data_IF_842443531563
#
_entry.id   IF_842443531563
#
_cell.length_a   1.000
_cell.length_b   1.000
_cell.length_c   1.000
_cell.angle_alpha   90.00
_cell.angle_beta   90.00
_cell.angle_gamma   90.00
#
_symmetry.space_group_name_H-M   'P 1'
#
loop_
_entity.id
_entity.type
_entity.pdbx_description
1 polymer ?
#
# COMPACT_ATOMS: atom_id res chain seq x y z
N UNK A 1 -32.11 24.20 9.76
CA UNK A 1 -31.34 25.17 9.10
C UNK A 1 -31.47 24.63 7.84
N UNK A 2 -31.82 24.65 6.80
CA UNK A 2 -31.43 24.11 5.83
C UNK A 2 -30.37 23.54 5.72
N UNK A 3 -30.50 22.33 5.00
CA UNK A 3 -29.65 21.76 4.23
C UNK A 3 -28.97 22.77 2.94
N UNK A 4 -27.91 23.01 3.38
CA UNK A 4 -27.57 24.01 1.84
C UNK A 4 -27.00 22.22 0.63
N UNK A 5 -27.89 22.92 0.04
CA UNK A 5 -27.55 21.48 -1.21
C UNK A 5 -25.53 22.01 -1.37
N UNK A 6 -24.86 21.15 -1.30
CA UNK A 6 -23.93 21.36 -1.44
C UNK A 6 -23.77 21.14 -2.69
N UNK A 7 -22.82 22.17 -3.30
CA UNK A 7 -22.73 21.31 -5.06
C UNK A 7 -22.23 20.22 -5.39
N UNK A 8 -22.65 19.56 -6.37
CA UNK A 8 -22.39 18.30 -6.41
C UNK A 8 -21.19 18.23 -6.75
N UNK A 9 -19.84 17.09 -6.31
CA UNK A 9 -18.89 17.08 -7.00
C UNK A 9 -18.42 16.63 -8.53
N UNK A 10 -19.45 17.60 -9.34
CA UNK A 10 -19.44 17.32 -10.54
C UNK A 10 -19.32 18.87 -11.20
N UNK A 11 -18.47 18.68 -12.18
CA UNK A 11 -17.85 19.79 -12.70
C UNK A 11 -19.16 20.56 -13.80
N UNK A 12 -19.07 21.66 -13.44
CA UNK A 12 -19.93 22.52 -14.36
C UNK A 12 -19.80 22.90 -15.81
N UNK A 13 -20.96 23.00 -16.94
CA UNK A 13 -20.76 22.75 -17.89
C UNK A 13 -20.00 24.12 -18.82
N UNK A 14 -19.32 25.29 -18.35
CA UNK A 14 -18.79 25.61 -18.62
C UNK A 14 -17.16 25.23 -18.52
N UNK A 15 -17.28 24.80 -17.36
CA UNK A 15 -15.29 24.66 -16.78
C UNK A 15 -15.33 23.20 -18.36
N UNK A 16 -16.13 22.38 -18.02
CA UNK A 16 -16.07 21.26 -19.34
C UNK A 16 -16.15 21.93 -20.65
N UNK A 17 -16.59 22.86 -21.35
CA UNK A 17 -16.02 23.43 -22.46
C UNK A 17 -15.03 24.20 -22.39
N UNK A 18 -14.79 24.80 -21.48
CA UNK A 18 -13.09 25.45 -21.16
C UNK A 18 -12.18 24.68 -22.00
N UNK A 19 -12.33 23.43 -20.63
CA UNK A 19 -11.65 21.88 -20.66
C UNK A 19 -11.30 21.31 -21.86
N UNK A 20 -12.37 21.11 -22.83
CA UNK A 20 -12.06 20.68 -24.08
C UNK A 20 -11.72 21.83 -25.17
N UNK A 21 -11.54 22.78 -24.93
CA UNK A 21 -10.70 24.72 -25.77
C UNK A 21 -9.29 24.41 -25.29
N UNK A 22 -9.57 24.28 -24.25
CA UNK A 22 -7.58 24.21 -24.06
C UNK A 22 -6.54 23.09 -24.45
N UNK A 23 -7.58 22.00 -24.12
CA UNK A 23 -7.22 20.89 -25.18
C UNK A 23 -7.35 20.77 -26.44
N UNK A 24 -7.62 21.66 -27.01
CA UNK A 24 -8.00 21.65 -28.72
C UNK A 24 -7.07 22.64 -29.42
N UNK A 25 -6.22 23.76 -28.30
CA UNK A 25 -5.32 24.51 -28.44
C UNK A 25 -3.77 24.02 -28.84
N UNK A 26 -3.83 23.18 -28.14
CA UNK A 26 -2.14 22.18 -28.27
C UNK A 26 -1.62 21.69 -29.54
N UNK A 27 -0.06 21.73 -29.41
CA UNK A 27 0.53 21.24 -30.74
C UNK A 27 0.11 19.84 -31.04
N UNK A 28 0.28 20.02 -32.23
CA UNK A 28 0.19 18.37 -33.08
C UNK A 28 1.20 17.19 -32.85
N UNK A 29 1.09 15.91 -32.17
CA UNK A 29 1.65 15.02 -31.73
C UNK A 29 2.28 15.33 -30.45
N UNK A 30 1.30 15.72 -29.57
CA UNK A 30 1.12 16.33 -28.14
C UNK A 30 0.03 15.18 -27.47
N UNK A 31 0.48 14.62 -26.26
CA UNK A 31 -0.34 14.21 -25.18
C UNK A 31 -1.12 14.89 -24.13
N UNK A 32 -1.99 14.27 -23.54
CA UNK A 32 -2.61 15.41 -22.27
C UNK A 32 -2.39 14.63 -21.00
N UNK A 33 -1.83 15.29 -19.94
CA UNK A 33 -2.49 14.63 -18.66
C UNK A 33 -2.83 15.75 -18.43
N UNK A 34 -4.25 15.39 -17.39
CA UNK A 34 -5.21 16.41 -16.77
C UNK A 34 -5.02 15.95 -15.22
N UNK A 35 -5.04 17.24 -14.39
CA UNK A 35 -4.76 17.65 -13.29
C UNK A 35 -6.18 17.94 -12.76
N UNK A 36 -6.21 16.93 -11.38
CA UNK A 36 -7.94 17.39 -10.73
C UNK A 36 -7.82 17.17 -9.01
N UNK A 37 -8.93 17.37 -8.44
CA UNK A 37 -8.71 16.72 -7.15
C UNK A 37 -9.54 15.33 -6.87
N UNK A 38 -10.19 14.94 -7.94
CA UNK A 38 -10.92 13.91 -8.12
C UNK A 38 -10.58 12.94 -9.80
N UNK A 39 -11.07 11.90 -9.41
CA UNK A 39 -11.64 11.24 -11.08
C UNK A 39 -12.10 11.71 -11.85
N UNK A 40 -12.03 12.30 -12.97
CA UNK A 40 -12.83 12.74 -13.98
C UNK A 40 -13.52 12.28 -14.71
N UNK A 41 -13.42 11.20 -15.10
CA UNK A 41 -14.40 9.84 -15.49
C UNK A 41 -15.63 10.23 -14.48
N UNK A 42 -15.74 10.14 -13.23
CA UNK A 42 -16.88 9.93 -11.97
C UNK A 42 -17.44 11.23 -11.87
N UNK A 43 -16.72 12.66 -12.26
CA UNK A 43 -17.08 14.08 -12.12
C UNK A 43 -17.21 14.89 -13.14
N UNK A 44 -16.75 14.69 -14.37
CA UNK A 44 -16.70 15.62 -15.58
C UNK A 44 -17.73 14.89 -16.58
N UNK A 45 -18.61 15.34 -16.99
CA UNK A 45 -19.67 14.84 -17.81
C UNK A 45 -18.78 14.62 -19.39
N UNK A 46 -19.19 13.71 -20.12
CA UNK A 46 -18.21 13.40 -21.80
C UNK A 46 -17.05 13.36 -21.16
N UNK A 47 -16.07 12.99 -19.74
CA UNK A 47 -14.66 13.18 -19.92
C UNK A 47 -14.00 12.05 -20.66
N UNK A 48 -14.49 11.10 -20.32
CA UNK A 48 -14.02 9.71 -21.97
C UNK A 48 -14.16 10.19 -23.19
N UNK A 49 -15.12 10.31 -23.88
CA UNK A 49 -15.15 10.89 -25.66
C UNK A 49 -14.23 12.66 -25.49
N UNK A 50 -14.16 13.37 -24.43
CA UNK A 50 -13.22 14.05 -24.56
C UNK A 50 -11.75 13.99 -24.25
N UNK A 51 -11.33 12.82 -23.31
CA UNK A 51 -10.06 12.11 -23.48
C UNK A 51 -9.83 11.40 -24.55
N UNK A 52 -10.32 10.66 -25.41
CA UNK A 52 -10.48 9.67 -26.85
C UNK A 52 -9.83 11.32 -28.05
N UNK A 53 -10.85 11.79 -27.84
CA UNK A 53 -10.19 13.14 -28.73
C UNK A 53 -9.42 13.81 -28.78
N UNK A 54 -9.27 14.51 -27.13
CA UNK A 54 -7.74 14.29 -26.34
C UNK A 54 -6.49 14.39 -26.44
N UNK A 55 -6.53 12.26 -26.89
CA UNK A 55 -4.97 11.77 -26.05
C UNK A 55 -4.81 12.12 -24.87
N UNK A 56 -5.73 12.11 -24.08
CA UNK A 56 -5.64 12.19 -22.54
C UNK A 56 -5.24 10.85 -22.35
N UNK A 57 -3.75 10.75 -21.56
CA UNK A 57 -2.97 9.55 -21.13
C UNK A 57 -3.15 8.96 -19.72
N UNK A 58 -3.06 10.27 -18.87
CA UNK A 58 -3.06 10.34 -17.74
C UNK A 58 -3.90 11.21 -16.74
N UNK A 59 -4.62 11.34 -15.86
CA UNK A 59 -4.95 11.97 -14.57
C UNK A 59 -4.43 11.69 -13.24
N UNK A 60 -3.83 13.13 -13.41
CA UNK A 60 -2.89 13.76 -11.67
C UNK A 60 -3.99 14.21 -10.76
N UNK A 61 -4.57 13.23 -9.80
CA UNK A 61 -5.74 13.01 -8.92
C UNK A 61 -5.10 13.45 -7.43
N UNK A 62 -5.53 14.41 -6.58
CA UNK A 62 -5.11 15.44 -5.27
C UNK A 62 -6.62 14.43 -4.45
N UNK A 63 -6.57 15.19 -3.22
CA UNK A 63 -7.60 14.63 -2.07
C UNK A 63 -7.58 13.25 -0.89
N UNK A 64 -6.67 12.43 -1.88
CA UNK A 64 -7.10 11.02 -1.10
C UNK A 64 -6.06 10.91 -0.64
N UNK A 65 -5.10 11.57 -0.20
CA UNK A 65 -3.76 11.74 0.51
C UNK A 65 -3.08 10.22 0.82
N UNK A 66 -2.98 9.67 -0.73
CA UNK A 66 -2.28 8.16 -0.89
C UNK A 66 -1.67 7.86 -1.97
N UNK A 67 -0.19 7.33 -2.14
CA UNK A 67 0.41 6.72 -2.95
C UNK A 67 -0.75 5.69 -3.82
N UNK A 68 -1.19 6.38 -5.01
CA UNK A 68 -1.63 5.12 -5.82
C UNK A 68 -1.75 5.12 -7.33
N UNK A 69 -2.02 3.95 -7.91
CA UNK A 69 -2.20 4.12 -9.42
C UNK A 69 -3.52 3.27 -9.77
N UNK A 70 -4.42 3.94 -10.33
CA UNK A 70 -5.52 3.33 -10.41
C UNK A 70 -5.43 3.01 -12.11
N UNK A 71 -5.73 1.93 -12.60
CA UNK A 71 -6.25 1.48 -14.26
C UNK A 71 -7.63 1.86 -14.46
N UNK A 72 -7.56 2.65 -15.30
CA UNK A 72 -9.15 3.18 -15.59
C UNK A 72 -8.99 3.40 -16.86
N UNK A 73 -10.36 3.55 -17.51
CA UNK A 73 -10.21 4.10 -19.34
C UNK A 73 -9.02 5.24 -19.36
N UNK A 74 -9.06 6.02 -18.31
CA UNK A 74 -8.16 7.32 -18.68
C UNK A 74 -6.95 6.81 -17.35
N UNK A 75 -6.23 5.94 -16.90
CA UNK A 75 -5.43 5.54 -15.74
C UNK A 75 -5.09 7.13 -15.09
N UNK A 76 -5.25 7.60 -13.77
CA UNK A 76 -5.10 8.03 -12.76
C UNK A 76 -4.10 7.69 -11.17
N UNK A 77 -3.50 8.59 -10.83
CA UNK A 77 -2.26 8.36 -10.04
C UNK A 77 -2.69 9.41 -9.33
N UNK A 78 -2.71 9.20 -7.87
CA UNK A 78 -2.43 9.86 -6.27
C UNK A 78 -1.36 10.20 -6.13
N UNK A 79 -0.82 11.58 -5.60
CA UNK A 79 0.54 11.46 -5.58
C UNK A 79 0.86 11.86 -3.99
N UNK A 80 0.32 10.88 -3.09
CA UNK A 80 0.42 10.99 -1.81
C UNK A 80 -0.28 12.44 -0.88
N UNK A 81 0.73 13.12 0.01
CA UNK A 81 0.07 14.39 0.21
C UNK A 81 1.64 15.13 0.72
N UNK A 82 1.14 16.33 0.18
CA UNK A 82 2.72 17.04 0.94
C UNK A 82 2.20 17.98 1.57
N UNK A 83 0.88 18.51 2.40
CA UNK A 83 0.68 19.30 3.46
C UNK A 83 -0.45 19.09 4.20
N UNK A 84 -1.99 18.20 3.31
CA UNK A 84 -3.08 18.09 3.84
C UNK A 84 -3.25 17.27 5.25
N UNK A 85 -3.63 17.82 6.35
CA UNK A 85 -3.99 16.95 7.35
C UNK A 85 -2.83 17.01 8.31
N UNK A 86 -1.80 17.45 7.54
CA UNK A 86 -0.22 16.85 8.11
C UNK A 86 0.76 17.24 8.89
N UNK A 87 0.53 18.13 9.65
CA UNK A 87 1.66 19.24 10.54
C UNK A 87 1.31 18.07 12.05
N UNK A 88 0.68 16.93 12.36
CA UNK A 88 0.95 16.24 13.82
C UNK A 88 1.86 15.59 13.95
N UNK A 89 2.06 16.04 14.77
CA UNK A 89 3.82 14.99 14.95
C UNK A 89 3.40 13.49 15.52
N UNK A 90 2.20 13.53 16.20
CA UNK A 90 1.87 12.10 15.98
C UNK A 90 1.49 10.79 15.07
N UNK A 91 1.44 11.68 13.53
CA UNK A 91 1.52 10.91 12.69
C UNK A 91 3.22 10.32 11.95
N UNK A 92 4.28 10.91 13.06
CA UNK A 92 5.42 10.48 12.65
C UNK A 92 5.60 10.93 10.85
N UNK A 93 5.33 12.24 10.49
CA UNK A 93 5.45 12.12 9.08
C UNK A 93 5.27 11.00 7.67
N UNK A 94 3.92 10.56 8.35
CA UNK A 94 3.80 9.22 7.46
C UNK A 94 2.07 9.03 7.43
N UNK A 95 1.98 9.31 6.01
CA UNK A 95 0.97 9.20 4.86
C UNK A 95 0.01 8.09 5.59
N UNK A 96 -1.43 8.32 5.65
CA UNK A 96 -2.58 6.93 5.49
C UNK A 96 -1.87 5.53 4.73
N UNK A 97 -1.33 5.31 4.17
CA UNK A 97 -0.64 4.41 3.57
C UNK A 97 0.66 3.69 4.23
N UNK A 98 1.68 4.46 4.96
CA UNK A 98 2.45 4.36 5.42
C UNK A 98 3.65 4.77 4.32
N UNK A 99 3.15 5.54 3.43
CA UNK A 99 4.17 6.46 2.20
C UNK A 99 4.88 7.80 3.52
N UNK A 100 6.22 8.35 3.23
CA UNK A 100 6.61 9.43 3.84
C UNK A 100 5.62 10.43 3.54
N UNK A 101 5.31 11.95 4.02
CA UNK A 101 5.07 13.08 3.15
C UNK A 101 6.13 13.43 2.11
N UNK A 102 5.75 13.45 1.23
CA UNK A 102 6.48 13.80 -0.47
C UNK A 102 5.91 14.26 -1.54
N UNK A 103 6.17 13.72 -2.59
CA UNK A 103 5.80 14.11 -3.59
C UNK A 103 6.29 12.85 -4.62
N UNK A 104 5.42 12.85 -6.07
CA UNK A 104 5.95 12.12 -7.76
C UNK A 104 6.62 13.41 -8.22
N UNK A 105 8.19 12.77 -8.71
CA UNK A 105 8.63 13.39 -9.03
C UNK A 105 8.39 12.52 -10.81
N UNK A 106 7.83 13.66 -11.92
CA UNK A 106 7.70 13.41 -13.16
C UNK A 106 9.11 13.45 -13.80
N UNK A 107 9.18 12.48 -15.41
CA UNK A 107 9.73 12.97 -16.55
C UNK A 107 9.14 12.19 -17.85
N UNK A 108 9.16 13.39 -18.48
CA UNK A 108 8.73 12.76 -19.47
C UNK A 108 9.76 12.87 -21.16
N UNK A 109 9.75 11.97 -22.00
CA UNK A 109 10.64 11.75 -22.75
C UNK A 109 10.00 10.83 -24.04
N UNK A 110 9.78 11.95 -25.09
CA UNK A 110 8.67 11.67 -25.92
C UNK A 110 7.83 11.17 -25.91
N UNK A 111 6.65 9.77 -25.59
CA UNK A 111 5.88 9.61 -25.30
C UNK A 111 6.04 8.50 -23.93
N UNK A 112 7.27 8.36 -23.53
CA UNK A 112 7.49 8.00 -22.25
C UNK A 112 7.28 8.79 -21.05
N UNK A 113 6.42 8.16 -19.90
CA UNK A 113 6.47 9.31 -18.71
C UNK A 113 6.84 8.47 -17.54
N UNK A 114 8.16 8.98 -17.09
CA UNK A 114 8.74 8.11 -15.92
C UNK A 114 8.67 9.02 -14.56
N UNK A 115 8.63 7.92 -13.84
CA UNK A 115 8.21 8.29 -12.41
C UNK A 115 9.20 8.01 -11.17
N UNK A 116 9.07 8.67 -9.89
CA UNK A 116 9.46 8.18 -8.56
C UNK A 116 8.74 9.00 -7.27
N UNK A 117 8.20 8.36 -6.15
CA UNK A 117 7.85 9.12 -4.93
C UNK A 117 8.95 8.99 -4.36
N UNK A 118 9.17 10.81 -3.90
CA UNK A 118 10.33 11.29 -2.87
C UNK A 118 9.90 11.68 -1.90
N UNK A 119 10.51 11.24 -0.55
CA UNK A 119 10.21 11.73 0.69
C UNK A 119 10.32 13.07 1.01
N UNK A 120 9.74 14.04 1.38
CA UNK A 120 9.73 15.22 1.85
C UNK A 120 11.62 15.39 3.06
N UNK A 121 12.68 16.26 2.33
CA UNK A 121 14.10 16.10 3.12
C UNK A 121 14.29 14.28 2.94
N UNK A 122 14.53 13.50 2.53
CA UNK A 122 14.34 12.45 2.28
C UNK A 122 15.49 12.14 0.93
N UNK A 123 16.51 11.75 0.89
CA UNK A 123 17.60 11.34 -0.62
C UNK A 123 17.37 9.73 -0.07
N UNK A 124 17.99 9.05 0.98
CA UNK A 124 16.81 7.40 0.37
C UNK A 124 16.01 7.28 1.08
N UNK A 125 15.67 6.42 0.36
CA UNK A 125 14.09 5.15 0.48
C UNK A 125 14.60 3.90 -0.16
N UNK A 126 13.64 3.20 1.43
CA UNK A 126 13.49 1.63 1.13
C UNK A 126 12.46 1.35 0.08
N UNK A 127 12.29 1.02 -1.31
CA UNK A 127 11.17 0.70 -2.04
C UNK A 127 10.84 -0.75 -1.78
N UNK A 128 11.60 -1.71 -1.54
CA UNK A 128 11.34 -3.08 -1.14
C UNK A 128 11.75 -3.42 -0.15
N UNK A 129 11.07 -4.32 1.21
CA UNK A 129 9.62 -4.69 1.35
C UNK A 129 8.60 -3.56 1.67
N UNK A 130 7.69 -3.45 1.75
CA UNK A 130 6.28 -2.67 2.36
C UNK A 130 6.01 -3.05 3.60
N UNK A 131 6.04 -2.21 4.70
CA UNK A 131 6.14 -2.40 6.21
C UNK A 131 4.81 -3.45 6.54
N UNK A 132 5.95 -4.27 7.38
CA UNK A 132 5.38 -6.02 7.41
C UNK A 132 4.92 -6.97 6.75
N UNK A 133 5.64 -6.76 5.46
CA UNK A 133 5.80 -8.22 4.64
C UNK A 133 6.61 -8.61 4.93
N UNK A 134 6.02 -10.56 4.66
CA UNK A 134 6.44 -11.24 5.07
C UNK A 134 7.80 -11.70 4.32
N UNK A 135 8.99 -12.30 4.56
CA UNK A 135 10.26 -12.76 4.36
C UNK A 135 10.64 -13.89 4.94
N UNK A 136 11.05 -14.82 3.57
CA UNK A 136 11.07 -16.27 3.88
C UNK A 136 11.96 -16.47 2.55
N UNK A 137 13.20 -17.57 3.28
CA UNK A 137 14.33 -17.92 2.39
C UNK A 137 15.34 -16.47 2.08
N UNK A 138 15.52 -16.91 0.57
CA UNK A 138 15.83 -15.59 -0.16
C UNK A 138 15.33 -14.78 -0.39
N UNK A 139 15.57 -13.39 -0.27
CA UNK A 139 14.68 -11.84 -0.19
C UNK A 139 15.38 -10.85 -0.79
N UNK A 140 15.33 -10.32 -1.76
CA UNK A 140 15.70 -8.95 -2.72
C UNK A 140 15.66 -8.10 -1.58
N UNK A 141 15.81 -7.33 -1.52
CA UNK A 141 15.78 -5.70 -0.77
C UNK A 141 16.56 -4.86 -2.04
N UNK A 142 15.06 -3.62 -2.11
CA UNK A 142 15.78 -2.62 -2.86
C UNK A 142 15.60 -0.96 -2.26
N UNK A 143 16.40 -0.47 -2.57
CA UNK A 143 16.64 1.31 -2.12
C UNK A 143 17.19 1.92 -3.19
N UNK A 144 16.75 2.87 -3.12
CA UNK A 144 17.06 4.16 -4.18
C UNK A 144 17.87 5.78 -3.39
N UNK A 145 18.85 6.17 -3.99
CA UNK A 145 19.34 7.50 -3.67
C UNK A 145 18.84 8.23 -4.63
N UNK A 146 18.60 9.36 -4.15
CA UNK A 146 17.88 10.39 -5.07
C UNK A 146 18.85 11.52 -5.22
N UNK A 147 19.49 12.07 -6.31
CA UNK A 147 20.63 13.16 -6.52
C UNK A 147 21.95 12.48 -5.94
N UNK A 148 22.39 11.04 -6.26
CA UNK A 148 23.81 10.79 -5.92
C UNK A 148 24.36 11.20 -6.52
N UNK A 149 25.84 12.11 -5.51
CA UNK A 149 27.00 12.26 -5.79
C UNK A 149 28.03 11.15 -6.30
N UNK A 150 29.03 11.78 -6.92
CA UNK A 150 30.05 10.50 -7.04
C UNK A 150 30.83 10.02 -6.02
N UNK A 151 30.31 8.35 -6.09
CA UNK A 151 30.80 7.83 -5.09
C UNK A 151 29.58 7.56 -3.98
N UNK A 152 28.99 7.89 -4.58
CA UNK A 152 27.85 7.39 -3.12
C UNK A 152 27.25 5.91 -3.47
N UNK A 153 27.32 5.47 -2.03
CA UNK A 153 26.52 4.09 -2.13
C UNK A 153 25.70 3.64 -0.69
N UNK A 154 24.95 2.73 -1.13
CA UNK A 154 23.73 2.44 -0.02
C UNK A 154 24.31 1.29 0.72
N UNK A 155 24.21 1.08 2.42
CA UNK A 155 24.38 -0.09 2.82
C UNK A 155 23.39 -0.57 3.29
N UNK A 156 22.82 -1.53 3.92
CA UNK A 156 22.06 -2.57 4.58
C UNK A 156 22.31 -3.36 6.29
N UNK A 157 21.47 -2.95 7.12
CA UNK A 157 21.60 -3.63 7.85
C UNK A 157 20.71 -4.69 8.42
N UNK A 158 20.91 -5.52 9.08
CA UNK A 158 19.23 -6.37 9.15
C UNK A 158 19.29 -6.59 10.94
N UNK A 159 20.54 -6.26 11.95
CA UNK A 159 20.74 -6.22 13.43
C UNK A 159 20.59 -5.26 13.98
N UNK A 160 21.38 -3.87 13.22
CA UNK A 160 21.32 -2.81 13.75
C UNK A 160 22.80 -1.92 13.99
N UNK A 161 23.68 -3.43 14.04
CA UNK A 161 25.22 -3.07 14.20
C UNK A 161 25.99 -3.73 12.83
N UNK A 162 25.92 -4.79 11.80
CA UNK A 162 26.73 -5.09 10.84
C UNK A 162 25.69 -4.30 9.32
N UNK A 163 26.82 -3.89 8.92
CA UNK A 163 26.08 -3.38 7.85
C UNK A 163 27.06 -3.58 6.26
N UNK A 164 26.20 -4.31 5.46
CA UNK A 164 27.01 -4.89 3.86
C UNK A 164 26.03 -3.75 3.24
N UNK A 165 27.07 -3.67 2.12
CA UNK A 165 26.86 -3.31 0.64
C UNK A 165 25.81 -3.59 0.16
N UNK A 166 25.28 -2.50 -0.45
CA UNK A 166 24.19 -2.81 -1.62
C UNK A 166 25.08 -2.88 -2.98
N UNK A 167 24.54 -3.38 -4.09
CA UNK A 167 24.97 -3.39 -5.36
C UNK A 167 24.06 -1.89 -5.74
N UNK A 168 24.79 -1.23 -6.73
CA UNK A 168 23.85 -0.70 -7.69
C UNK A 168 23.35 -1.53 -8.72
N UNK A 169 22.21 -1.04 -9.39
CA UNK A 169 21.41 -2.53 -10.39
C UNK A 169 21.53 -1.13 -11.53
N UNK A 170 21.29 -0.06 -11.22
CA UNK A 170 20.61 1.15 -12.39
C UNK A 170 20.69 2.69 -11.82
N UNK A 171 20.53 3.22 -12.63
CA UNK A 171 20.67 4.74 -12.47
C UNK A 171 19.57 5.66 -13.56
N UNK A 172 18.40 5.13 -12.96
CA UNK A 172 17.13 5.97 -13.62
C UNK A 172 17.10 7.71 -13.17
N UNK A 173 16.18 8.24 -13.72
CA UNK A 173 16.64 9.74 -13.79
C UNK A 173 16.45 10.21 -12.30
N UNK A 174 17.45 10.78 -11.78
CA UNK A 174 17.82 11.53 -10.30
C UNK A 174 17.63 10.64 -9.60
N UNK A 175 17.94 9.66 -9.53
CA UNK A 175 18.03 8.72 -8.57
C UNK A 175 19.39 6.87 -9.04
N UNK A 176 20.10 7.03 -8.30
CA UNK A 176 20.26 5.38 -8.24
C UNK A 176 19.65 4.20 -7.67
N UNK A 177 19.56 3.53 -7.96
CA UNK A 177 18.73 2.10 -7.62
C UNK A 177 19.94 1.39 -6.97
N UNK A 178 19.49 0.79 -5.76
CA UNK A 178 20.36 -0.34 -5.20
C UNK A 178 19.81 -0.97 -4.52
N UNK A 179 20.55 -2.85 -4.53
CA UNK A 179 19.87 -3.89 -4.09
C UNK A 179 21.02 -4.95 -3.50
N UNK A 180 20.42 -5.58 -2.60
CA UNK A 180 21.09 -6.83 -1.76
C UNK A 180 20.20 -8.00 -1.70
N UNK A 181 20.80 -8.93 -1.46
CA UNK A 181 19.85 -10.07 -1.11
C UNK A 181 20.45 -10.75 0.07
N UNK A 182 18.91 -10.74 1.13
CA UNK A 182 19.00 -11.36 2.65
C UNK A 182 18.91 -12.77 2.12
N UNK A 183 19.54 -13.55 3.02
CA UNK A 183 18.72 -14.66 3.43
C UNK A 183 17.95 -14.81 4.68
N UNK A 184 17.12 -14.91 4.67
CA UNK A 184 16.00 -14.79 5.75
C UNK A 184 16.14 -16.03 6.47
N UNK A 185 16.59 -17.23 6.45
CA UNK A 185 17.11 -18.27 7.10
C UNK A 185 17.82 -18.29 7.70
N UNK A 186 18.91 -17.16 7.57
CA UNK A 186 19.64 -16.96 9.19
C UNK A 186 19.54 -16.31 9.77
N UNK A 187 18.47 -15.71 10.26
CA UNK A 187 17.88 -15.05 11.51
C UNK A 187 16.53 -15.29 12.03
N UNK A 188 16.19 -15.08 13.32
CA UNK A 188 14.84 -15.51 13.98
C UNK A 188 13.75 -15.49 13.19
N UNK A 189 12.32 -16.07 13.16
CA UNK A 189 11.28 -15.60 13.22
C UNK A 189 10.83 -14.63 14.21
N UNK A 190 10.24 -13.65 13.41
CA UNK A 190 9.46 -12.87 13.80
C UNK A 190 9.67 -10.82 13.17
N UNK A 191 9.45 -9.98 14.19
CA UNK A 191 9.86 -8.72 13.67
C UNK A 191 11.32 -8.60 13.12
N UNK A 192 11.69 -8.07 12.14
CA UNK A 192 13.10 -7.54 12.19
C UNK A 192 13.04 -5.96 11.27
N UNK A 193 13.78 -5.36 11.82
CA UNK A 193 13.82 -3.83 11.68
C UNK A 193 14.88 -3.88 10.36
N UNK A 194 14.83 -3.50 9.47
CA UNK A 194 15.76 -3.57 8.24
C UNK A 194 15.92 -1.82 8.05
N UNK A 195 17.49 -1.85 8.31
CA UNK A 195 18.63 -0.40 8.17
C UNK A 195 18.63 0.12 6.86
N UNK A 196 18.70 1.10 5.78
CA UNK A 196 19.64 1.03 5.11
C UNK A 196 20.24 2.74 5.48
N UNK A 197 21.47 2.75 4.78
CA UNK A 197 22.19 4.12 5.09
C UNK A 197 22.54 4.69 3.82
N UNK A 198 22.98 5.97 3.84
CA UNK A 198 23.80 6.61 3.04
C UNK A 198 24.89 6.81 3.59
N UNK A 199 26.38 6.44 3.13
CA UNK A 199 27.58 6.80 4.07
C UNK A 199 28.03 7.84 4.04
N UNK A 200 27.97 8.67 3.00
CA UNK A 200 28.51 10.23 3.08
C UNK A 200 27.48 10.94 3.59
N UNK A 201 26.28 11.12 3.73
CA UNK A 201 25.77 11.97 5.10
C UNK A 201 25.26 11.62 5.82
N UNK A 202 25.08 10.36 6.38
CA UNK A 202 24.78 9.23 7.14
C UNK A 202 23.14 9.51 7.61
N UNK A 203 22.47 9.86 6.28
CA UNK A 203 21.39 9.68 6.21
C UNK A 203 20.43 7.69 6.49
N UNK A 204 20.18 7.67 7.71
CA UNK A 204 19.51 6.65 7.55
C UNK A 204 17.76 6.06 7.12
N UNK A 205 17.56 5.45 6.70
CA UNK A 205 15.96 4.52 6.74
C UNK A 205 15.74 3.28 7.41
N UNK A 206 14.52 3.13 7.59
CA UNK A 206 14.06 1.44 8.63
C UNK A 206 13.06 1.47 8.08
N UNK A 207 13.12 -0.07 8.81
CA UNK A 207 11.28 -0.30 7.70
C UNK A 207 11.16 -1.88 8.42
N UNK A 208 10.00 -1.94 9.51
CA UNK A 208 9.42 -3.54 9.85
C UNK A 208 9.63 -3.99 8.73
N UNK A 209 9.80 -5.26 8.75
CA UNK A 209 9.60 -6.58 7.74
C UNK A 209 9.27 -7.88 9.10
N UNK A 210 8.52 -8.86 8.23
CA UNK A 210 8.34 -10.02 9.47
C UNK A 210 8.96 -11.07 9.05
N UNK A 211 10.08 -11.85 9.31
CA UNK A 211 10.47 -12.92 9.18
C UNK A 211 9.53 -14.18 9.12
N UNK A 212 9.14 -15.14 8.45
CA UNK A 212 8.28 -15.99 9.23
C UNK A 212 8.35 -17.49 7.84
N UNK A 213 9.85 -17.95 8.28
CA UNK A 213 10.33 -18.80 7.73
C UNK A 213 9.65 -20.83 8.37
N UNK A 214 8.94 -20.10 9.38
CA UNK A 214 7.72 -21.35 10.16
C UNK A 214 8.72 -22.42 10.94
N UNK A 215 10.36 -21.92 11.54
CA UNK A 215 10.91 -22.27 12.24
C UNK A 215 10.73 -22.56 13.88
N UNK A 216 9.76 -21.44 14.42
CA UNK A 216 9.97 -21.28 15.77
C UNK A 216 8.28 -21.58 15.58
N UNK A 217 8.09 -22.25 17.16
CA UNK A 217 6.79 -22.71 17.00
C UNK A 217 6.04 -21.34 18.02
N UNK A 218 4.99 -21.45 17.95
CA UNK A 218 4.12 -20.12 18.72
C UNK A 218 4.15 -20.54 20.25
N UNK A 219 4.42 -19.44 21.04
CA UNK A 219 4.55 -19.79 21.97
C UNK A 219 3.55 -19.91 23.37
N UNK A 220 2.27 -20.69 22.72
CA UNK A 220 0.90 -21.03 22.94
C UNK A 220 0.25 -22.09 23.40
N UNK A 221 -0.26 -22.60 24.51
CA UNK A 221 -0.37 -24.40 24.67
C UNK A 221 -1.80 -24.69 23.91
N UNK A 222 -2.61 -23.79 23.39
CA UNK A 222 -4.07 -24.10 22.78
C UNK A 222 -4.00 -23.65 21.12
N UNK A 223 -5.10 -23.79 20.61
CA UNK A 223 -5.45 -23.58 19.04
C UNK A 223 -5.83 -22.14 19.25
N UNK A 224 -6.43 -21.47 18.22
CA UNK A 224 -7.09 -20.37 18.41
C UNK A 224 -8.18 -19.80 17.09
N UNK A 225 -8.59 -18.85 16.92
CA UNK A 225 -9.76 -18.51 15.70
C UNK A 225 -9.03 -17.55 14.86
N UNK A 226 -9.25 -17.18 13.61
CA UNK A 226 -8.72 -16.55 13.01
C UNK A 226 -10.39 -15.85 12.52
N UNK A 227 -10.60 -14.43 12.46
CA UNK A 227 -11.77 -13.59 12.49
C UNK A 227 -11.08 -12.36 11.54
N UNK A 228 -12.63 -12.76 10.25
CA UNK A 228 -12.51 -11.28 9.24
C UNK A 228 -14.01 -11.44 8.98
N UNK A 229 -14.36 -9.84 8.07
CA UNK A 229 -15.74 -9.77 7.69
C UNK A 229 -15.13 -9.80 6.21
N UNK A 230 -15.95 -10.72 4.89
CA UNK A 230 -15.94 -10.28 4.02
C UNK A 230 -16.96 -9.40 3.69
N UNK A 231 -16.76 -8.77 2.37
CA UNK A 231 -17.63 -7.66 1.80
C UNK A 231 -17.72 -6.54 2.53
N UNK A 232 -16.61 -6.23 3.70
CA UNK A 232 -16.39 -5.01 4.53
C UNK A 232 -15.57 -4.04 4.69
N UNK A 233 -15.23 -3.20 5.09
CA UNK A 233 -16.34 -2.37 5.44
C UNK A 233 -16.76 -1.21 3.90
N UNK A 234 -17.56 -1.16 3.33
CA UNK A 234 -18.12 0.15 2.51
C UNK A 234 -18.27 1.22 2.97
N UNK A 235 -17.01 2.19 2.28
CA UNK A 235 -16.97 3.93 3.12
C UNK A 235 -17.45 4.18 1.48
N UNK A 236 -17.86 5.70 1.52
CA UNK A 236 -18.17 6.34 -0.13
C UNK A 236 -17.12 6.41 -1.10
N UNK A 237 -15.48 5.83 -0.91
CA UNK A 237 -14.73 5.83 -1.22
C UNK A 237 -14.35 4.19 -2.19
N UNK A 238 -14.80 3.41 -1.28
CA UNK A 238 -14.17 1.72 -1.83
C UNK A 238 -15.63 0.90 -1.25
N UNK A 239 -16.17 0.65 -2.71
CA UNK A 239 -17.30 0.21 -2.64
C UNK A 239 -17.20 -1.55 -2.16
N UNK A 240 -17.65 -2.36 -1.45
CA UNK A 240 -18.02 -3.06 -0.48
C UNK A 240 -18.01 -4.63 -1.86
N UNK A 241 -16.75 -5.67 -2.07
CA UNK A 241 -16.93 -6.23 -3.02
C UNK A 241 -16.70 -8.01 -2.28
N UNK A 242 -17.49 -9.06 -2.43
CA UNK A 242 -17.27 -10.45 -2.17
C UNK A 242 -16.95 -10.78 -3.61
N UNK A 243 -15.72 -11.88 -3.44
CA UNK A 243 -14.92 -13.05 -4.26
C UNK A 243 -16.34 -13.56 -5.35
N UNK A 244 -15.79 -13.22 -6.41
CA UNK A 244 -16.48 -13.51 -7.51
C UNK A 244 -16.17 -15.74 -7.95
N UNK A 245 -15.24 -15.68 -7.49
CA UNK A 245 -15.19 -17.61 -7.12
C UNK A 245 -14.98 -17.84 -5.89
N UNK A 246 -14.67 -19.54 -6.00
CA UNK A 246 -14.52 -19.75 -4.29
C UNK A 246 -13.14 -19.39 -4.10
N UNK A 247 -12.94 -19.16 -2.71
CA UNK A 247 -11.14 -18.74 -2.08
C UNK A 247 -10.87 -19.57 -1.03
N UNK A 248 -9.67 -19.98 -1.04
CA UNK A 248 -9.31 -20.92 -0.37
C UNK A 248 -8.60 -20.25 0.95
N UNK A 249 -8.69 -19.79 2.32
CA UNK A 249 -8.05 -19.28 3.25
C UNK A 249 -7.05 -20.00 3.93
N UNK A 250 -5.41 -19.64 3.86
CA UNK A 250 -4.81 -20.31 4.38
C UNK A 250 -3.68 -19.75 5.31
N UNK A 251 -3.32 -20.26 6.09
CA UNK A 251 -2.32 -19.73 7.24
C UNK A 251 -1.19 -20.51 7.32
N UNK A 252 0.11 -20.32 7.01
CA UNK A 252 1.25 -20.50 6.74
C UNK A 252 1.28 -21.71 5.15
N UNK A 253 0.39 -20.76 4.88
CA UNK A 253 -0.11 -21.92 3.73
C UNK A 253 -0.27 -23.08 3.39
N UNK A 254 -1.13 -23.33 4.71
CA UNK A 254 -2.19 -24.87 5.12
C UNK A 254 -3.43 -24.09 4.45
N UNK A 255 -4.41 -24.90 4.47
CA UNK A 255 -5.52 -24.71 3.93
C UNK A 255 -6.67 -24.66 5.22
N UNK A 256 -6.92 -23.75 5.84
CA UNK A 256 -7.61 -23.53 7.22
C UNK A 256 -9.68 -23.71 6.90
N UNK A 257 -9.98 -23.30 5.32
CA UNK A 257 -11.05 -23.24 5.33
C UNK A 257 -11.33 -22.27 3.53
N UNK A 258 -12.88 -22.51 3.24
CA UNK A 258 -12.98 -21.56 1.82
C UNK A 258 -13.81 -20.94 2.25
N UNK A 259 -14.17 -19.93 1.06
CA UNK A 259 -15.28 -18.23 1.02
C UNK A 259 -16.25 -18.89 0.19
N UNK A 260 -17.68 -19.01 0.54
CA UNK A 260 -17.96 -19.09 -1.21
C UNK A 260 -17.80 -18.16 -1.89
N UNK A 261 -18.41 -18.15 -3.23
CA UNK A 261 -18.48 -17.17 -4.05
C UNK A 261 -19.57 -16.05 -4.00
N UNK A 262 -19.68 -14.97 -4.20
CA UNK A 262 -20.28 -13.76 -3.67
C UNK A 262 -20.95 -13.57 -2.35
N UNK A 263 -20.17 -14.29 -1.29
CA UNK A 263 -20.43 -14.05 0.11
C UNK A 263 -19.57 -12.93 0.54
N UNK A 264 -20.35 -12.17 0.96
CA UNK A 264 -20.31 -10.93 2.39
C UNK A 264 -20.72 -10.75 3.69
N UNK A 265 -19.92 -11.16 4.39
CA UNK A 265 -20.17 -11.92 6.00
C UNK A 265 -19.31 -12.23 6.64
N UNK A 266 -19.31 -12.04 7.95
CA UNK A 266 -18.44 -12.50 8.65
C UNK A 266 -17.89 -14.25 9.13
N UNK A 267 -16.49 -14.12 8.77
CA UNK A 267 -15.91 -15.83 9.05
C UNK A 267 -15.09 -15.70 10.10
N UNK A 268 -14.98 -16.68 10.73
CA UNK A 268 -14.32 -17.63 11.94
C UNK A 268 -13.90 -18.68 11.69
N UNK A 269 -12.65 -18.76 11.20
CA UNK A 269 -12.30 -20.24 11.59
C UNK A 269 -11.42 -20.87 12.39
N UNK A 270 -11.80 -22.21 12.88
CA UNK A 270 -10.62 -22.49 14.17
C UNK A 270 -9.38 -22.83 13.47
N UNK A 271 -8.31 -22.66 14.38
CA UNK A 271 -6.59 -22.41 14.64
C UNK A 271 -6.03 -23.70 15.10
N UNK A 272 -5.85 -24.83 14.17
CA UNK A 272 -4.77 -25.89 15.45
C UNK A 272 -3.77 -25.23 15.83
N UNK A 273 -3.29 -25.42 16.77
CA UNK A 273 -2.40 -24.93 17.49
C UNK A 273 -0.96 -25.65 16.75
N UNK A 274 -1.07 -26.86 16.21
CA UNK A 274 -0.08 -26.95 15.27
C UNK A 274 0.44 -26.26 13.78
N UNK A 275 -0.55 -25.37 13.81
CA UNK A 275 -0.73 -24.73 12.42
C UNK A 275 0.34 -23.08 12.73
N UNK A 276 0.44 -23.41 14.21
CA UNK A 276 0.74 -22.08 14.57
C UNK A 276 2.43 -22.22 14.96
N UNK A 277 3.20 -20.88 14.23
CA UNK A 277 4.35 -20.50 14.47
C UNK A 277 5.06 -19.26 14.91
N UNK A 278 6.09 -18.63 15.98
CA UNK A 278 6.07 -17.40 16.40
C UNK A 278 5.56 -16.40 14.85
N UNK A 279 5.75 -16.57 13.98
CA UNK A 279 5.65 -15.82 12.72
C UNK A 279 4.42 -16.24 11.73
N UNK A 280 3.38 -15.49 11.90
CA UNK A 280 2.22 -16.48 10.89
C UNK A 280 1.49 -15.42 9.78
N UNK A 281 1.79 -16.27 8.70
CA UNK A 281 1.51 -15.57 7.27
C UNK A 281 -0.38 -16.20 7.08
N UNK A 282 -0.99 -15.42 7.32
CA UNK A 282 -2.71 -15.54 6.20
C UNK A 282 -2.76 -15.21 4.55
N UNK A 283 -2.96 -15.93 3.83
CA UNK A 283 -3.03 -15.15 2.41
C UNK A 283 -4.37 -16.15 1.99
N UNK A 284 -4.58 -15.63 0.50
CA UNK A 284 -5.58 -15.87 0.14
C UNK A 284 -5.75 -16.54 -1.29
N UNK A 285 -6.16 -17.72 -1.47
CA UNK A 285 -5.94 -18.02 -2.76
C UNK A 285 -7.34 -18.49 -3.91
N UNK A 286 -7.36 -17.88 -5.05
CA UNK A 286 -8.60 -17.45 -5.89
C UNK A 286 -8.83 -18.61 -6.48
N UNK A 287 -9.37 -18.99 -6.84
CA UNK A 287 -9.85 -20.11 -8.02
C UNK A 287 -10.25 -19.38 -9.90
N UNK A 288 -10.46 -18.03 -9.54
CA UNK A 288 -10.28 -17.28 -10.58
C UNK A 288 -9.68 -16.05 -10.92
N UNK A 289 -8.60 -16.35 -11.68
CA UNK A 289 -8.05 -15.39 -12.28
C UNK A 289 -8.11 -13.87 -12.20
N UNK A 290 -7.70 -12.84 -11.44
CA UNK A 290 -8.40 -11.49 -11.70
C UNK A 290 -9.23 -10.95 -10.37
N UNK A 291 -9.79 -12.13 -9.39
CA UNK A 291 -10.78 -12.28 -8.61
C UNK A 291 -9.88 -11.40 -7.45
N UNK A 292 -11.04 -10.71 -6.83
CA UNK A 292 -10.69 -9.89 -5.41
C UNK A 292 -11.88 -9.40 -4.47
N UNK A 293 -11.70 -9.37 -3.63
CA UNK A 293 -12.71 -8.77 -2.15
C UNK A 293 -12.13 -7.96 -1.09
N UNK A 294 -13.23 -7.45 -0.66
CA UNK A 294 -12.92 -6.71 -0.08
C UNK A 294 -12.71 -7.50 1.63
N UNK A 295 -12.03 -7.06 2.57
CA UNK A 295 -11.88 -7.18 3.93
C UNK A 295 -11.94 -6.78 5.04
N UNK A 296 -12.54 -6.84 6.25
CA UNK A 296 -12.02 -5.87 7.12
C UNK A 296 -10.35 -6.65 8.11
N UNK A 297 -9.86 -5.82 8.66
CA UNK A 297 -8.70 -6.50 9.03
C UNK A 297 -8.92 -7.68 10.11
N UNK A 298 -7.82 -8.12 9.61
CA UNK A 298 -8.37 -9.75 10.07
C UNK A 298 -7.04 -10.19 11.45
N UNK A 299 -7.88 -10.58 12.18
CA UNK A 299 -7.30 -11.04 13.42
C UNK A 299 -7.45 -12.32 14.06
N UNK A 300 -6.02 -12.50 14.75
CA UNK A 300 -5.48 -14.25 15.12
C UNK A 300 -5.95 -14.08 16.61
N UNK A 301 -6.67 -14.84 17.29
CA UNK A 301 -7.00 -14.76 18.53
C UNK A 301 -6.30 -16.18 18.91
N UNK A 302 -5.38 -16.19 19.97
CA UNK A 302 -4.54 -17.36 20.82
C UNK A 302 -4.76 -16.90 22.15
N UNK A 303 -5.54 -17.88 23.17
CA UNK A 303 -5.27 -17.62 24.43
C UNK A 303 -6.17 -16.43 24.67
N UNK A 304 -5.24 -15.50 25.75
CA UNK A 304 -5.56 -14.29 26.22
C UNK A 304 -5.09 -13.30 25.26
N UNK A 305 -4.27 -13.63 23.91
CA UNK A 305 -3.56 -12.97 22.92
C UNK A 305 -4.38 -12.76 21.42
N UNK A 306 -4.54 -11.17 21.13
CA UNK A 306 -5.13 -10.67 20.14
C UNK A 306 -4.01 -10.45 18.95
N UNK A 307 -3.70 -10.89 18.00
CA UNK A 307 -2.82 -10.61 17.14
C UNK A 307 -3.46 -9.92 15.98
N UNK A 308 -3.10 -9.12 15.56
CA UNK A 308 -3.35 -8.04 14.30
C UNK A 308 -2.03 -7.81 13.16
N UNK A 309 -2.28 -7.59 11.98
CA UNK A 309 -1.55 -7.68 11.20
C UNK A 309 -0.34 -6.83 11.42
N UNK A 310 1.12 -7.07 11.18
CA UNK A 310 1.75 -6.00 11.66
C UNK A 310 1.72 -4.43 10.93
N UNK A 311 1.40 -4.40 9.67
CA UNK A 311 0.59 -3.77 8.49
C UNK A 311 -0.25 -2.81 9.35
N UNK A 312 -1.30 -3.42 9.44
CA UNK A 312 -2.75 -3.24 9.94
C UNK A 312 -2.03 -2.31 11.36
N UNK A 313 -1.56 -3.04 12.21
CA UNK A 313 -0.79 -2.11 13.44
C UNK A 313 -0.09 -0.46 13.09
N UNK A 314 0.66 -0.51 11.96
CA UNK A 314 1.54 0.75 11.66
C UNK A 314 -0.01 1.90 11.42
N UNK A 315 -0.99 1.81 10.50
CA UNK A 315 -1.81 2.05 9.53
C UNK A 315 -3.02 2.64 10.48
N UNK A 316 -2.91 1.65 11.84
CA UNK A 316 -3.81 2.45 12.56
C UNK A 316 -3.50 3.48 13.82
N UNK A 317 -2.47 3.53 14.13
CA UNK A 317 -1.24 4.49 14.68
C UNK A 317 -1.15 5.84 13.62
N UNK A 318 -1.55 5.53 12.27
CA UNK A 318 -1.32 6.61 11.58
C UNK A 318 -2.88 7.50 11.83
N UNK A 319 -3.57 6.12 11.75
CA UNK A 319 -5.18 6.90 11.31
C UNK A 319 -5.51 7.39 12.31
N UNK A 320 -5.49 6.82 13.80
CA UNK A 320 -5.95 7.13 14.95
C UNK A 320 -4.89 8.92 14.87
N UNK A 321 -3.56 8.76 14.81
CA UNK A 321 -3.29 10.22 14.95
C UNK A 321 -4.11 11.31 13.81
N UNK A 322 -4.26 10.54 13.07
CA UNK A 322 -4.95 11.54 12.00
C UNK A 322 -6.60 12.11 11.58
N UNK A 323 -7.04 11.22 11.90
CA UNK A 323 -8.67 11.41 12.94
C UNK A 323 -8.94 11.15 13.73
N UNK A 324 -8.53 10.50 15.02
CA UNK A 324 -8.78 10.43 16.15
C UNK A 324 -9.06 9.03 16.23
N UNK A 325 -9.33 8.78 17.62
CA UNK A 325 -8.72 7.02 17.97
C UNK A 325 -10.29 6.45 17.37
N UNK A 326 -11.13 6.60 17.08
CA UNK A 326 -12.07 5.59 16.64
C UNK A 326 -11.79 5.80 14.93
N UNK A 327 -10.93 6.09 14.33
CA UNK A 327 -10.80 5.80 12.92
C UNK A 327 -9.76 4.65 13.03
N UNK A 328 -9.33 4.55 14.28
CA UNK A 328 -8.08 3.18 13.47
C UNK A 328 -8.98 2.12 13.25
N UNK A 329 -10.10 1.36 13.40
CA UNK A 329 -10.66 0.80 12.67
C UNK A 329 -11.18 0.84 11.59
N UNK A 330 -11.73 1.99 11.16
CA UNK A 330 -11.91 2.40 9.82
C UNK A 330 -11.28 1.52 8.75
N UNK A 331 -12.16 1.46 7.76
CA UNK A 331 -11.80 0.83 6.74
C UNK A 331 -11.39 -0.74 6.61
N UNK A 332 -10.76 -1.09 5.85
CA UNK A 332 -10.74 -2.83 5.64
C UNK A 332 -9.16 -2.93 4.70
N UNK A 333 -8.90 -3.87 3.80
CA UNK A 333 -8.29 -4.60 3.07
C UNK A 333 -8.97 -4.86 1.76
N UNK A 334 -8.29 -4.84 0.23
CA UNK A 334 -8.65 -5.25 -1.06
C UNK A 334 -7.25 -6.59 -0.89
N UNK A 335 -8.27 -7.71 -0.88
CA UNK A 335 -7.51 -9.15 -1.30
C UNK A 335 -7.59 -9.10 -3.02
N UNK A 336 -6.66 -10.24 -3.73
CA UNK A 336 -6.46 -10.31 -4.93
C UNK A 336 -6.33 -9.10 -5.75
N UNK A 337 -6.59 -9.24 -7.31
CA UNK A 337 -6.36 -8.41 -8.47
C UNK A 337 -7.55 -7.49 -8.95
N UNK A 338 -8.65 -8.19 -8.38
CA UNK A 338 -9.66 -7.30 -8.88
C UNK A 338 -9.74 -6.16 -8.60
N UNK A 339 -10.32 -4.99 -9.84
CA UNK A 339 -10.45 -3.64 -9.99
C UNK A 339 -12.08 -3.22 -10.16
N UNK A 340 -12.51 -2.31 -9.96
CA UNK A 340 -12.61 -2.21 -8.09
C UNK A 340 -12.88 -3.51 -7.22
N UNK A 341 -12.30 -2.89 -6.22
CA UNK A 341 -11.73 -1.90 -5.29
C UNK A 341 -10.70 -1.16 -5.56
N UNK A 342 -10.67 -0.03 -4.76
CA UNK A 342 -9.70 0.98 -5.27
C UNK A 342 -8.69 1.01 -3.59
N UNK A 343 -7.91 1.68 -3.99
CA UNK A 343 -7.11 1.77 -2.78
C UNK A 343 -7.71 3.56 -2.21
N UNK A 344 -7.55 4.00 -0.82
CA UNK A 344 -8.68 4.45 -0.21
C UNK A 344 -7.19 4.79 0.69
N UNK A 345 -7.54 6.00 1.70
CA UNK A 345 -7.02 6.36 3.48
C UNK A 345 -7.46 5.06 4.44
N UNK A 346 -8.81 4.60 4.01
CA UNK A 346 -9.04 3.31 4.68
C UNK A 346 -8.89 1.92 4.61
N UNK A 347 -8.95 1.99 2.96
CA UNK A 347 -8.33 0.57 2.10
C UNK A 347 -7.23 0.47 1.49
N UNK A 348 -6.53 -0.44 1.78
CA UNK A 348 -5.10 -1.16 1.30
C UNK A 348 -5.26 -2.46 1.00
N UNK A 349 -4.41 -2.57 -0.61
CA UNK A 349 -4.67 -3.76 -1.36
C UNK A 349 -3.19 -4.34 -0.56
N UNK A 350 -3.37 -5.83 0.08
CA UNK A 350 -2.77 -6.23 0.47
C UNK A 350 -3.26 -7.64 0.59
N UNK A 351 -1.84 -8.49 0.44
CA UNK A 351 -2.19 -10.30 -0.40
C UNK A 351 -1.78 -10.92 0.81
N UNK A 352 -0.61 -10.68 1.83
CA UNK A 352 -0.73 -11.36 3.10
C UNK A 352 -0.41 -10.53 4.40
N UNK A 353 -1.41 -11.51 5.33
CA UNK A 353 -1.26 -10.83 6.45
C UNK A 353 -0.12 -11.19 7.62
N UNK A 354 0.66 -10.71 8.11
CA UNK A 354 1.61 -11.26 9.18
C UNK A 354 1.06 -11.13 10.42
N UNK A 355 1.29 -11.81 11.40
CA UNK A 355 0.70 -12.23 13.14
C UNK A 355 2.39 -12.78 13.63
N UNK A 356 2.61 -11.92 14.34
CA UNK A 356 3.44 -11.93 15.33
C UNK A 356 3.40 -12.20 16.80
N UNK A 357 3.78 -13.57 17.46
CA UNK A 357 3.79 -13.47 18.55
C UNK A 357 5.25 -12.50 19.06
N UNK A 358 4.89 -11.52 19.78
CA UNK A 358 5.50 -10.37 20.33
C UNK A 358 6.47 -11.19 21.54
N UNK A 359 7.93 -11.40 21.54
CA UNK A 359 8.78 -11.43 23.22
C UNK A 359 7.97 -10.01 23.59
N UNK A 360 6.88 -9.96 24.55
CA UNK A 360 6.73 -8.50 24.93
C UNK A 360 8.13 -8.68 26.45
N UNK A 361 9.21 -8.01 26.00
CA UNK A 361 9.85 -7.07 27.00
C UNK A 361 9.91 -5.39 26.63
#
# INVERSE_FOLDING_TARGET
GKNLDYPTNRIQPMHVKWLGQDMGHRSRGTFVVTTAEADLENHCPDFLAMARQHDVRLQLVGDIHVLAHKKRSVPYRSGGALAGCWWNPRTNQLCPDLMPQGYLVYRVRGEKLEQFYKGLGQRVAIVSHRVGSAWQGQVKIQAHLVQPRKGECLEYSINGRDWQKMRETGRPFYRAVFAATVDSTSVPDGLLNLKVRNLNDGEIRSQVVVVANGRDAAPIRAGGTLEFTVGAPSNGWTKSKGPSGKVDVLLNGKTLGSLAPGARKAYTFPVPQSCLHLANTLSFRFSIRGDGMTVTAPVLKCDKTTLRDTRDMALRQVKAAHWGDAAADWGGFIVGEAEPPDESPFHRRQHVFCFVFGNNK
#
